data_IF_509307381433
#
_entry.id   IF_509307381433
#
_cell.length_a   1.000
_cell.length_b   1.000
_cell.length_c   1.000
_cell.angle_alpha   90.00
_cell.angle_beta   90.00
_cell.angle_gamma   90.00
#
_symmetry.space_group_name_H-M   'P 1'
#
loop_
_entity.id
_entity.type
_entity.pdbx_description
1 polymer ?
#
# COMPACT_ATOMS: atom_id res chain seq x y z
N UNK A 1 -9.77 -9.15 -29.75
CA UNK A 1 -10.06 -9.29 -29.41
C UNK A 1 -10.94 -8.57 -28.11
N UNK A 2 -11.64 -9.61 -27.88
CA UNK A 2 -11.98 -9.19 -26.44
C UNK A 2 -11.12 -9.66 -25.94
N UNK A 3 -10.10 -10.45 -26.14
CA UNK A 3 -9.13 -11.16 -25.00
C UNK A 3 -8.54 -9.96 -24.03
N UNK A 4 -7.93 -8.95 -24.80
CA UNK A 4 -8.01 -7.82 -24.31
C UNK A 4 -8.42 -7.12 -23.34
N UNK A 5 -9.73 -6.98 -23.58
CA UNK A 5 -10.59 -6.69 -21.88
C UNK A 5 -10.28 -7.63 -20.45
N UNK A 6 -10.51 -8.99 -21.16
CA UNK A 6 -10.42 -9.59 -19.90
C UNK A 6 -9.14 -9.64 -19.34
N UNK A 7 -7.94 -8.99 -20.05
CA UNK A 7 -6.53 -9.03 -19.96
C UNK A 7 -6.96 -7.86 -18.56
N UNK A 8 -7.45 -6.96 -18.84
CA UNK A 8 -7.00 -5.71 -18.16
C UNK A 8 -8.31 -6.39 -16.79
N UNK A 9 -9.13 -6.51 -17.11
CA UNK A 9 -9.73 -6.90 -15.90
C UNK A 9 -8.80 -7.76 -14.73
N UNK A 10 -7.96 -8.82 -15.01
CA UNK A 10 -7.52 -9.60 -14.36
C UNK A 10 -6.22 -8.64 -13.80
N UNK A 11 -6.18 -7.95 -13.96
CA UNK A 11 -5.02 -7.05 -13.19
C UNK A 11 -5.29 -6.32 -11.93
N UNK A 12 -6.51 -6.29 -11.90
CA UNK A 12 -7.25 -5.44 -10.50
C UNK A 12 -6.19 -5.95 -9.35
N UNK A 13 -6.32 -5.13 -8.68
CA UNK A 13 -4.91 -5.34 -7.57
C UNK A 13 -5.92 -4.38 -6.35
N UNK A 14 -6.65 -5.35 -5.58
CA UNK A 14 -7.13 -4.92 -4.30
C UNK A 14 -6.47 -5.62 -2.80
N UNK A 15 -7.05 -4.52 -2.06
CA UNK A 15 -6.90 -4.52 -0.68
C UNK A 15 -8.10 -4.78 -0.12
N UNK A 16 -7.52 -5.69 1.17
CA UNK A 16 -8.46 -5.72 1.99
C UNK A 16 -8.27 -5.59 3.36
N UNK A 17 -9.44 -5.23 4.15
CA UNK A 17 -8.88 -5.36 5.42
C UNK A 17 -8.95 -6.86 5.93
N UNK A 18 -8.75 -7.11 7.11
CA UNK A 18 -8.33 -8.43 8.31
C UNK A 18 -9.97 -9.01 8.37
N UNK A 19 -11.23 -8.51 8.32
CA UNK A 19 -12.04 -9.27 8.09
C UNK A 19 -12.32 -9.56 6.44
N UNK A 20 -12.08 -9.44 6.13
CA UNK A 20 -12.56 -9.59 4.56
C UNK A 20 -12.83 -8.58 3.66
N UNK A 21 -12.80 -7.23 4.50
CA UNK A 21 -13.44 -6.91 3.28
C UNK A 21 -12.89 -5.55 2.50
N UNK A 22 -13.29 -5.37 1.43
CA UNK A 22 -12.28 -4.45 0.40
C UNK A 22 -12.11 -2.92 0.80
N UNK A 23 -10.95 -2.71 0.98
CA UNK A 23 -10.56 -1.52 0.94
C UNK A 23 -10.46 -0.45 0.41
N UNK A 24 -9.92 -1.27 -0.90
CA UNK A 24 -9.82 -0.63 -2.46
C UNK A 24 -9.31 -0.81 -3.53
N UNK A 25 -8.58 -0.72 -4.03
CA UNK A 25 -8.23 -1.40 -5.21
C UNK A 25 -6.85 -0.28 -5.64
N UNK A 26 -6.03 -0.63 -6.47
CA UNK A 26 -5.07 0.33 -7.18
C UNK A 26 -5.06 -0.29 -8.69
N UNK A 27 -4.72 0.99 -9.59
CA UNK A 27 -5.13 1.01 -10.70
C UNK A 27 -3.89 1.45 -11.53
N UNK A 28 -2.35 0.91 -11.87
CA UNK A 28 -1.55 1.06 -12.19
C UNK A 28 -0.83 2.07 -10.76
N UNK A 29 -0.38 3.34 -11.09
CA UNK A 29 0.12 4.05 -10.17
C UNK A 29 -1.31 4.35 -9.00
N UNK A 30 -2.56 4.56 -9.32
CA UNK A 30 -3.45 5.21 -8.58
C UNK A 30 -4.32 4.19 -7.13
N UNK A 31 -4.58 5.04 -6.30
CA UNK A 31 -5.32 4.03 -5.14
C UNK A 31 -6.32 4.80 -4.72
N UNK A 32 -7.58 3.75 -4.77
CA UNK A 32 -8.97 4.07 -4.55
C UNK A 32 -9.49 3.38 -3.43
N UNK A 33 -10.33 3.86 -3.13
CA UNK A 33 -10.84 3.37 -1.85
C UNK A 33 -12.19 2.55 -1.86
N UNK A 34 -12.64 2.03 -1.13
CA UNK A 34 -13.96 0.96 -1.14
C UNK A 34 -14.86 1.57 -2.29
N UNK A 35 -15.46 2.85 -1.96
CA UNK A 35 -16.19 3.36 -3.05
C UNK A 35 -16.03 3.83 -4.73
N UNK A 36 -14.85 3.71 -4.68
CA UNK A 36 -14.29 3.83 -5.95
C UNK A 36 -13.46 5.45 -6.02
N UNK A 37 -13.47 6.00 -5.02
CA UNK A 37 -12.94 7.29 -5.11
C UNK A 37 -11.29 7.28 -5.17
N UNK A 38 -10.79 8.35 -5.76
CA UNK A 38 -8.89 8.28 -6.32
C UNK A 38 -8.97 8.49 -4.42
N UNK A 39 -7.93 7.46 -3.68
CA UNK A 39 -6.87 8.77 -2.56
C UNK A 39 -5.69 8.76 -2.36
N UNK A 40 -4.78 7.98 -3.72
CA UNK A 40 -3.64 8.87 -3.55
C UNK A 40 -2.99 8.31 -5.09
N UNK A 41 -1.87 8.38 -5.10
CA UNK A 41 -1.14 8.23 -6.32
C UNK A 41 -0.01 7.84 -5.99
N UNK A 42 1.27 7.15 -6.57
CA UNK A 42 2.45 6.83 -6.45
C UNK A 42 3.01 7.33 -7.89
N UNK A 43 4.28 8.40 -7.74
CA UNK A 43 4.74 8.63 -8.95
C UNK A 43 6.26 8.40 -8.87
N UNK A 44 7.07 8.02 -9.56
CA UNK A 44 8.77 7.15 -9.07
C UNK A 44 8.43 7.20 -7.34
N UNK A 45 9.30 7.64 -6.56
CA UNK A 45 9.31 6.91 -4.78
C UNK A 45 8.80 8.09 -4.32
N UNK A 46 7.35 8.76 -5.43
CA UNK A 46 6.70 10.24 -4.40
C UNK A 46 4.65 9.72 -4.16
N UNK A 47 4.82 9.81 -3.01
CA UNK A 47 3.08 9.91 -2.65
C UNK A 47 2.43 11.08 -2.68
N UNK A 48 0.97 10.48 -3.42
CA UNK A 48 0.55 11.84 -3.25
C UNK A 48 -1.05 11.38 -2.71
N UNK A 49 -1.30 12.06 -2.30
CA UNK A 49 -3.53 11.86 -1.62
C UNK A 49 -4.04 11.97 -2.92
N UNK A 50 -5.22 12.23 -2.33
CA UNK A 50 -6.31 12.30 -3.73
C UNK A 50 -6.52 13.51 -3.98
N UNK A 51 -5.48 14.83 -3.50
CA UNK A 51 -5.74 15.87 -3.98
C UNK A 51 -4.54 16.33 -4.63
N UNK A 52 -3.85 15.61 -4.63
CA UNK A 52 -2.24 15.92 -5.67
C UNK A 52 -1.31 16.49 -4.45
N UNK A 53 -1.45 16.32 -3.18
CA UNK A 53 -0.73 16.84 -2.74
C UNK A 53 0.31 15.88 -2.08
N UNK A 54 1.82 15.87 -2.02
CA UNK A 54 2.96 14.78 -1.60
C UNK A 54 2.45 15.09 -0.14
N UNK A 55 2.44 13.44 0.33
CA UNK A 55 2.20 12.84 1.53
C UNK A 55 3.30 12.36 2.34
N UNK A 56 4.08 11.32 1.10
CA UNK A 56 5.39 10.98 1.79
C UNK A 56 6.33 10.54 0.47
N UNK A 57 7.26 9.88 0.60
CA UNK A 57 8.03 9.63 -0.58
C UNK A 57 8.51 8.04 0.15
N UNK A 58 9.22 7.50 -0.79
CA UNK A 58 10.01 5.89 -0.36
C UNK A 58 11.52 6.21 -1.14
N UNK A 59 12.30 5.88 -0.20
CA UNK A 59 14.10 6.21 -0.69
C UNK A 59 14.45 4.33 0.07
N UNK A 60 14.46 3.51 -0.88
CA UNK A 60 15.47 2.42 -0.54
C UNK A 60 13.88 1.69 0.13
N UNK A 61 14.42 1.37 1.33
CA UNK A 61 13.84 0.83 2.54
C UNK A 61 13.44 1.79 3.65
N UNK A 62 13.68 3.21 3.76
CA UNK A 62 13.30 4.49 4.43
C UNK A 62 11.75 4.89 3.37
N UNK A 63 11.01 5.21 4.38
CA UNK A 63 9.30 5.80 4.27
C UNK A 63 9.27 6.90 5.38
N UNK A 64 9.13 7.89 4.69
CA UNK A 64 9.29 9.71 4.44
C UNK A 64 7.94 10.23 4.32
N UNK A 65 7.53 11.07 5.54
CA UNK A 65 6.37 11.52 5.38
C UNK A 65 6.55 13.03 4.50
N UNK A 66 5.53 13.78 4.19
CA UNK A 66 5.35 14.60 3.35
C UNK A 66 6.37 16.17 3.93
N UNK A 67 6.99 15.64 4.72
CA UNK A 67 7.83 16.90 5.09
C UNK A 67 9.19 16.42 5.47
N UNK A 68 9.45 14.94 5.15
CA UNK A 68 10.49 14.98 4.45
C UNK A 68 11.03 13.85 6.03
N UNK A 69 10.45 13.85 6.96
CA UNK A 69 10.72 13.06 7.98
C UNK A 69 10.60 11.35 7.70
N UNK A 70 11.25 11.06 8.24
CA UNK A 70 11.39 9.52 8.09
C UNK A 70 10.61 9.00 9.33
N UNK A 71 9.05 8.32 8.47
CA UNK A 71 8.66 7.77 9.54
C UNK A 71 8.42 5.87 9.73
N UNK A 72 9.22 5.46 8.67
CA UNK A 72 9.39 4.22 8.96
C UNK A 72 10.64 3.80 7.99
N UNK A 73 10.66 2.00 8.47
CA UNK A 73 11.48 1.34 7.21
C UNK A 73 11.20 -0.17 7.20
N UNK A 74 11.45 -0.14 5.94
CA UNK A 74 11.11 -1.79 6.05
C UNK A 74 12.32 -3.06 5.55
N UNK A 75 12.15 -3.73 6.17
CA UNK A 75 13.42 -4.60 6.27
C UNK A 75 12.77 -6.06 5.84
N UNK A 76 13.15 -6.45 4.78
CA UNK A 76 12.36 -7.82 4.36
C UNK A 76 11.39 -7.73 4.32
N UNK A 77 10.35 -8.51 5.49
CA UNK A 77 8.97 -8.51 5.03
C UNK A 77 8.39 -8.19 6.10
N UNK A 78 9.33 -7.31 7.08
CA UNK A 78 8.87 -6.59 7.95
C UNK A 78 9.08 -4.96 8.25
N UNK A 79 7.71 -4.27 8.63
CA UNK A 79 7.76 -3.08 8.77
C UNK A 79 7.88 -2.47 10.07
N UNK A 80 8.73 -1.32 10.13
CA UNK A 80 8.96 -0.47 11.22
C UNK A 80 8.58 0.56 11.19
N UNK A 81 8.45 1.45 12.11
CA UNK A 81 8.14 3.09 12.68
C UNK A 81 9.75 4.06 12.53
N UNK A 82 9.62 5.06 12.66
CA UNK A 82 10.54 5.84 12.64
C UNK A 82 11.53 5.97 13.52
N UNK A 83 11.01 4.97 14.69
CA UNK A 83 11.88 4.96 16.39
C UNK A 83 12.48 3.29 15.87
N UNK A 84 12.20 2.86 14.91
CA UNK A 84 12.92 1.61 14.81
C UNK A 84 11.73 0.13 15.79
N UNK A 85 10.49 1.06 15.90
CA UNK A 85 9.83 0.12 16.71
C UNK A 85 9.05 -1.18 15.61
N UNK A 86 9.06 -1.99 15.69
CA UNK A 86 8.23 -2.89 14.87
C UNK A 86 6.84 -2.64 14.67
N UNK A 87 6.26 -2.34 13.44
CA UNK A 87 4.71 -2.08 13.26
C UNK A 87 3.87 -3.14 12.39
N UNK A 88 4.40 -4.06 12.25
CA UNK A 88 3.74 -5.38 11.67
C UNK A 88 5.00 -5.95 10.44
N UNK A 89 4.46 -7.02 9.71
CA UNK A 89 4.82 -7.70 8.66
C UNK A 89 3.84 -8.49 7.87
N UNK A 90 4.44 -8.25 6.48
CA UNK A 90 3.72 -9.21 5.59
C UNK A 90 4.07 -10.70 5.03
N UNK A 91 3.32 -11.44 4.43
CA UNK A 91 3.40 -12.84 4.29
C UNK A 91 3.12 -13.18 3.54
N UNK A 92 3.54 -12.81 2.04
CA UNK A 92 2.73 -13.37 0.89
C UNK A 92 1.72 -12.37 0.48
N UNK A 93 0.72 -12.46 0.83
CA UNK A 93 -0.20 -11.21 0.54
C UNK A 93 -0.94 -11.20 1.52
N UNK A 94 -0.91 -11.69 3.24
CA UNK A 94 -0.96 -10.84 4.47
C UNK A 94 -0.38 -10.42 5.18
N UNK A 95 -0.98 -9.10 5.44
CA UNK A 95 -0.39 -7.96 6.14
C UNK A 95 -0.86 -8.33 7.74
N UNK A 96 0.54 -8.06 8.96
CA UNK A 96 -0.42 -8.57 9.97
C UNK A 96 0.25 -7.17 11.16
N UNK A 97 -0.15 -7.07 11.97
CA UNK A 97 0.56 -5.83 12.91
C UNK A 97 1.21 -6.61 13.96
N UNK A 98 2.06 -6.33 14.75
CA UNK A 98 3.16 -6.36 15.83
C UNK A 98 2.86 -7.13 16.31
N UNK A 99 1.36 -7.51 17.01
CA UNK A 99 0.92 -8.31 17.73
C UNK A 99 0.79 -9.81 17.34
N UNK A 100 0.64 -9.67 15.88
CA UNK A 100 0.74 -11.50 14.73
C UNK A 100 -1.01 -11.09 14.40
N UNK A 101 -1.95 -10.10 14.53
CA UNK A 101 -2.83 -10.50 14.25
C UNK A 101 -3.17 -10.11 12.83
N UNK A 102 -3.74 -10.44 12.10
CA UNK A 102 -3.48 -10.37 10.61
C UNK A 102 -4.81 -9.37 10.51
N UNK A 103 -4.62 -7.87 9.86
CA UNK A 103 -5.12 -6.68 9.26
C UNK A 103 -5.22 -6.31 8.67
N UNK A 104 -5.03 -7.37 7.13
CA UNK A 104 -4.70 -7.02 6.08
C UNK A 104 -4.49 -8.23 5.03
N UNK A 105 -5.18 -7.97 3.66
CA UNK A 105 -4.51 -8.84 2.48
C UNK A 105 -4.93 -8.09 1.33
N UNK A 106 -3.76 -8.49 0.54
CA UNK A 106 -3.72 -7.85 -0.63
C UNK A 106 -4.13 -8.88 -1.82
N UNK A 107 -4.71 -8.56 -3.29
CA UNK A 107 -4.89 -9.20 -4.12
C UNK A 107 -3.96 -8.82 -5.33
N UNK A 108 -2.88 -9.69 -5.86
CA UNK A 108 -2.28 -9.00 -7.30
C UNK A 108 -1.61 -8.03 -6.90
N UNK A 109 -0.94 -7.57 -5.65
CA UNK A 109 -0.68 -6.27 -5.36
C UNK A 109 0.79 -6.41 -5.65
N UNK A 110 1.61 -5.27 -5.92
CA UNK A 110 3.48 -5.46 -6.01
C UNK A 110 3.75 -5.41 -4.56
N UNK A 111 4.80 -5.33 -4.69
CA UNK A 111 5.64 -5.16 -3.19
C UNK A 111 5.69 -3.65 -2.57
N UNK A 112 6.17 -2.69 -3.35
CA UNK A 112 6.17 -1.34 -3.44
C UNK A 112 4.44 -0.42 -3.03
N UNK A 113 3.75 -1.50 -3.67
CA UNK A 113 1.85 -0.86 -3.59
C UNK A 113 1.54 -1.14 -1.82
N UNK A 114 2.34 -2.69 -1.77
CA UNK A 114 1.93 -2.90 -0.29
C UNK A 114 2.61 -2.14 0.63
N UNK A 115 3.67 -1.85 0.65
CA UNK A 115 4.64 -0.83 1.39
C UNK A 115 3.85 0.20 1.60
N UNK A 116 2.96 0.95 0.29
CA UNK A 116 2.37 2.33 -0.15
C UNK A 116 1.90 2.08 1.34
N UNK A 117 0.13 0.79 0.91
CA UNK A 117 -0.90 1.11 1.21
C UNK A 117 -0.77 0.98 2.75
N UNK A 118 0.46 -0.26 3.37
CA UNK A 118 0.27 -0.41 4.58
C UNK A 118 0.49 0.89 5.88
N UNK A 119 1.35 1.85 4.83
CA UNK A 119 2.04 3.15 5.71
C UNK A 119 1.20 4.58 5.55
N UNK A 120 0.43 4.82 4.06
CA UNK A 120 0.22 5.83 3.94
C UNK A 120 -1.86 5.65 3.68
N UNK A 121 -2.73 4.92 3.87
CA UNK A 121 -3.65 4.64 3.18
C UNK A 121 -4.31 3.23 3.92
N UNK A 122 -3.99 2.67 4.78
CA UNK A 122 -4.44 1.57 5.86
C UNK A 122 -4.87 1.71 7.08
#
# INVERSE_FOLDING_TARGET
MVVICSICSTHAQRMYDGSGRQLGRVDGDRFYNGSGMQIGRVDAQRIYDGSGRQIGRIDAERIYDGSGRQIGRVDGDRFYDGSGRSMGRMDGDRIYDSSGRQIGRTDGMRRMQTIVFFYFFM
#
